data_IF_958676991252
#
_entry.id   IF_958676991252
#
_cell.length_a   1.000
_cell.length_b   1.000
_cell.length_c   1.000
_cell.angle_alpha   90.00
_cell.angle_beta   90.00
_cell.angle_gamma   90.00
#
_symmetry.space_group_name_H-M   'P 1'
#
loop_
_entity.id
_entity.type
_entity.pdbx_description
1 polymer ?
#
# COMPACT_ATOMS: atom_id res chain seq x y z
N UNK A 1 -42.25 40.23 20.92
CA UNK A 1 -42.97 39.09 21.70
C UNK A 1 -43.37 38.29 20.04
N UNK A 2 -42.44 37.17 19.98
CA UNK A 2 -42.85 35.96 18.55
C UNK A 2 -41.76 36.20 17.63
N UNK A 3 -40.74 35.29 17.56
CA UNK A 3 -40.71 33.86 16.85
C UNK A 3 -40.53 34.36 15.68
N UNK A 4 -39.64 34.22 15.33
CA UNK A 4 -39.61 33.04 13.62
C UNK A 4 -38.44 32.32 13.31
N UNK A 5 -38.46 30.94 13.32
CA UNK A 5 -37.18 30.44 13.32
C UNK A 5 -36.53 30.19 12.10
N UNK A 6 -35.39 30.21 11.76
CA UNK A 6 -35.11 30.00 10.34
C UNK A 6 -34.13 28.45 10.34
N UNK A 7 -34.70 27.30 9.92
CA UNK A 7 -34.51 26.25 9.75
C UNK A 7 -33.00 26.11 9.12
N UNK A 8 -31.94 25.42 10.06
CA UNK A 8 -30.50 24.72 9.62
C UNK A 8 -31.02 23.41 9.05
N UNK A 9 -30.90 23.04 7.86
CA UNK A 9 -30.82 21.61 7.09
C UNK A 9 -29.66 21.20 7.41
N UNK A 10 -29.22 20.47 8.44
CA UNK A 10 -28.32 19.64 8.99
C UNK A 10 -28.51 18.80 7.22
N UNK A 11 -28.40 18.04 6.31
CA UNK A 11 -28.01 17.13 5.33
C UNK A 11 -27.82 16.08 6.18
N UNK A 12 -28.85 15.32 6.86
CA UNK A 12 -28.16 13.96 7.64
C UNK A 12 -28.07 12.73 6.58
N UNK A 13 -26.93 12.65 6.29
CA UNK A 13 -26.56 11.28 5.09
C UNK A 13 -26.64 10.45 5.81
N UNK A 14 -28.02 10.28 5.92
CA UNK A 14 -28.66 8.88 6.67
C UNK A 14 -27.72 7.12 5.69
N UNK A 15 -27.16 6.81 6.52
CA UNK A 15 -26.46 5.45 6.43
C UNK A 15 -27.65 4.49 6.13
N UNK A 16 -27.47 4.17 5.05
CA UNK A 16 -28.95 2.62 4.24
C UNK A 16 -28.06 1.81 3.47
N UNK A 17 -26.66 2.26 3.25
CA UNK A 17 -26.67 0.96 2.36
C UNK A 17 -25.52 -0.51 2.96
N UNK A 18 -25.23 0.07 4.05
CA UNK A 18 -24.35 -0.79 4.95
C UNK A 18 -24.79 -1.95 5.21
N UNK A 19 -26.31 -2.15 5.85
CA UNK A 19 -26.82 -3.29 6.73
C UNK A 19 -27.51 -3.92 5.55
N UNK A 20 -27.48 -3.91 4.03
CA UNK A 20 -28.62 -4.29 3.15
C UNK A 20 -27.42 -5.63 3.25
N UNK A 21 -26.08 -5.85 3.23
CA UNK A 21 -25.21 -6.55 2.49
C UNK A 21 -24.92 -7.52 3.66
N UNK A 22 -25.05 -7.66 5.08
CA UNK A 22 -25.60 -8.81 6.16
C UNK A 22 -26.37 -9.45 6.33
N UNK A 23 -26.89 -10.06 5.13
CA UNK A 23 -28.45 -10.45 5.18
C UNK A 23 -28.77 -11.38 4.48
N UNK A 24 -27.56 -12.20 3.98
CA UNK A 24 -27.53 -13.59 3.89
C UNK A 24 -26.76 -14.64 4.22
N UNK A 25 -26.69 -15.23 5.79
CA UNK A 25 -25.72 -16.30 5.58
C UNK A 25 -26.34 -17.65 5.39
N UNK A 26 -26.56 -17.61 4.18
CA UNK A 26 -26.34 -19.31 3.90
C UNK A 26 -25.28 -20.01 3.81
N UNK A 27 -25.03 -20.83 4.25
CA UNK A 27 -23.99 -21.90 4.57
C UNK A 27 -23.91 -22.71 3.28
N UNK A 28 -22.99 -20.99 2.17
CA UNK A 28 -22.08 -21.44 0.94
C UNK A 28 -20.48 -22.37 1.36
N UNK A 29 -20.55 -23.06 1.30
CA UNK A 29 -19.40 -24.41 1.37
C UNK A 29 -18.36 -23.51 1.09
N UNK A 30 -17.45 -23.01 2.05
CA UNK A 30 -16.15 -22.20 2.27
C UNK A 30 -15.79 -23.12 0.37
N UNK A 31 -15.24 -22.44 -0.27
CA UNK A 31 -14.55 -23.42 -1.88
C UNK A 31 -13.08 -23.47 -1.38
N UNK A 32 -12.95 -24.43 -0.86
CA UNK A 32 -11.28 -24.99 -0.91
C UNK A 32 -10.61 -24.80 -2.19
N UNK A 33 -9.35 -23.50 -1.90
CA UNK A 33 -8.78 -23.14 -3.03
C UNK A 33 -7.59 -24.03 -2.95
N UNK A 34 -6.79 -24.29 -1.87
CA UNK A 34 -5.81 -24.49 -1.77
C UNK A 34 -5.50 -25.97 -2.21
N UNK A 35 -4.03 -26.28 -2.54
CA UNK A 35 -3.51 -27.34 -3.04
C UNK A 35 -2.25 -27.73 -2.33
N UNK A 36 -2.02 -29.02 -2.13
CA UNK A 36 0.08 -28.79 -0.98
C UNK A 36 -0.70 -28.28 0.60
N UNK A 37 0.54 -28.36 1.48
CA UNK A 37 0.59 -27.49 2.60
C UNK A 37 -0.66 -27.40 3.11
N UNK A 38 -1.16 -26.42 2.29
CA UNK A 38 -2.44 -25.17 2.94
C UNK A 38 -4.18 -25.93 3.00
N UNK A 39 -4.10 -27.01 2.56
CA UNK A 39 -5.36 -27.91 2.79
C UNK A 39 -5.62 -28.49 3.01
N UNK A 40 -4.40 -28.69 4.58
CA UNK A 40 -4.34 -29.47 5.36
C UNK A 40 -4.80 -28.21 6.53
N UNK A 41 -5.01 -26.99 6.56
CA UNK A 41 -5.17 -25.68 7.67
C UNK A 41 -6.78 -26.35 7.83
N UNK A 42 -6.85 -25.24 8.73
CA UNK A 42 -8.41 -24.38 9.06
C UNK A 42 -8.30 -23.33 8.13
N UNK A 43 -9.14 -22.57 7.18
CA UNK A 43 -9.20 -21.50 6.43
C UNK A 43 -8.98 -20.60 7.67
N UNK A 44 -8.43 -19.48 7.82
CA UNK A 44 -8.37 -18.21 8.41
C UNK A 44 -9.88 -17.77 8.06
N UNK A 45 -10.66 -17.60 9.40
CA UNK A 45 -12.12 -17.04 9.03
C UNK A 45 -12.41 -15.00 9.35
N UNK A 46 -10.87 -14.72 9.64
CA UNK A 46 -11.24 -13.19 10.53
C UNK A 46 -10.78 -12.11 9.00
N UNK A 47 -11.28 -11.03 9.27
CA UNK A 47 -10.91 -10.07 8.32
C UNK A 47 -9.95 -9.09 8.90
N UNK A 48 -8.84 -8.29 7.88
CA UNK A 48 -8.03 -7.73 8.27
C UNK A 48 -8.64 -6.04 8.07
N UNK A 49 -8.10 -5.21 9.28
CA UNK A 49 -7.92 -3.84 8.92
C UNK A 49 -6.72 -3.04 8.86
N UNK A 50 -5.90 -2.46 8.01
CA UNK A 50 -5.12 -1.58 8.08
C UNK A 50 -5.35 -0.14 7.88
N UNK A 51 -4.27 0.74 8.64
CA UNK A 51 -4.32 2.16 8.41
C UNK A 51 -3.38 2.59 8.09
N UNK A 52 -2.81 3.04 6.79
CA UNK A 52 -1.36 3.59 6.77
C UNK A 52 -1.23 4.96 6.49
N UNK A 53 -0.35 5.35 7.40
CA UNK A 53 -0.28 6.83 7.23
C UNK A 53 1.23 7.45 6.85
N UNK A 54 1.74 7.98 5.86
CA UNK A 54 3.35 7.93 5.42
C UNK A 54 3.24 9.82 5.32
N UNK A 55 4.35 10.13 5.99
CA UNK A 55 4.45 11.66 6.08
C UNK A 55 5.87 11.88 6.38
N UNK A 56 6.71 13.02 5.73
CA UNK A 56 7.95 13.18 6.14
C UNK A 56 8.22 14.16 7.19
N UNK A 57 7.29 14.46 8.09
CA UNK A 57 7.40 14.84 9.23
C UNK A 57 7.81 13.96 10.26
N UNK A 58 7.37 12.57 9.94
CA UNK A 58 8.45 11.67 10.93
C UNK A 58 9.64 11.38 10.24
N UNK A 59 10.61 12.34 9.14
CA UNK A 59 12.21 12.16 9.42
C UNK A 59 12.81 13.45 10.03
N UNK A 60 14.11 13.34 10.14
CA UNK A 60 15.04 14.17 11.53
C UNK A 60 14.62 15.52 10.54
N UNK A 61 14.64 15.51 8.68
CA UNK A 61 14.67 16.72 8.12
C UNK A 61 13.51 17.73 7.95
N UNK A 62 12.09 17.03 7.96
CA UNK A 62 11.42 17.65 8.00
C UNK A 62 10.97 18.59 6.97
N UNK A 63 10.69 17.99 5.39
CA UNK A 63 11.35 18.52 4.63
C UNK A 63 9.68 19.30 3.62
N UNK A 64 8.79 18.35 3.82
CA UNK A 64 7.63 18.94 2.98
C UNK A 64 7.74 18.96 1.58
N UNK A 65 8.32 17.80 1.16
CA UNK A 65 8.83 17.76 -0.14
C UNK A 65 8.73 16.50 -0.82
N UNK A 66 8.40 16.92 -2.32
CA UNK A 66 8.02 15.62 -3.25
C UNK A 66 7.29 14.44 -2.85
N UNK A 67 7.52 13.49 -1.90
CA UNK A 67 6.38 12.80 -1.77
C UNK A 67 6.11 13.20 0.42
N UNK A 68 5.19 14.40 0.33
CA UNK A 68 5.06 14.82 1.50
C UNK A 68 3.42 14.15 2.28
N UNK A 69 2.63 13.12 2.00
CA UNK A 69 1.94 12.95 2.49
C UNK A 69 1.02 11.97 1.35
N UNK A 70 1.16 10.41 1.90
CA UNK A 70 -0.26 9.15 2.17
C UNK A 70 -0.77 8.66 3.25
N UNK A 71 -2.19 8.49 2.93
CA UNK A 71 -3.21 7.52 3.65
C UNK A 71 -3.85 7.13 2.66
N UNK A 72 -3.53 5.87 3.69
CA UNK A 72 -4.55 4.04 2.92
C UNK A 72 -5.17 3.91 4.15
N UNK A 73 -6.46 3.23 4.10
CA UNK A 73 -7.17 2.62 4.35
C UNK A 73 -7.46 1.13 3.72
N UNK A 74 -7.41 0.08 4.43
CA UNK A 74 -7.34 -1.12 3.76
C UNK A 74 -8.50 -2.19 4.74
N UNK A 75 -8.14 -3.50 3.70
CA UNK A 75 -9.86 -4.24 4.36
C UNK A 75 -8.93 -5.46 3.30
N UNK A 76 -8.78 -6.65 4.10
CA UNK A 76 -8.40 -7.94 3.39
C UNK A 76 -9.61 -8.99 3.82
N UNK A 77 -9.79 -9.49 3.50
CA UNK A 77 -11.19 -10.75 4.06
C UNK A 77 -10.42 -11.90 4.58
N UNK A 78 -11.16 -13.04 5.12
CA UNK A 78 -10.78 -14.53 4.88
C UNK A 78 -10.71 -14.92 3.57
N UNK A 79 -10.15 -16.21 4.41
CA UNK A 79 -9.62 -16.98 3.42
C UNK A 79 -11.03 -17.67 2.29
N UNK A 80 -10.84 -17.36 0.93
CA UNK A 80 -11.52 -18.46 0.53
C UNK A 80 -13.26 -17.68 0.69
N UNK A 81 -13.35 -16.58 1.24
CA UNK A 81 -14.81 -16.11 1.31
C UNK A 81 -15.27 -15.76 0.38
N UNK A 82 -15.23 -15.17 -1.14
CA UNK A 82 -15.28 -15.28 -2.19
C UNK A 82 -16.07 -15.91 -2.90
N UNK A 83 -16.91 -16.10 -3.72
CA UNK A 83 -17.65 -16.68 -4.42
C UNK A 83 -16.84 -17.67 -5.35
N UNK A 84 -17.16 -18.81 -5.05
CA UNK A 84 -16.33 -19.79 -5.85
C UNK A 84 -16.26 -19.43 -7.57
N UNK A 85 -17.60 -18.52 -8.12
CA UNK A 85 -17.06 -18.89 -9.38
C UNK A 85 -16.17 -17.25 -9.94
N UNK A 86 -16.08 -16.26 -8.74
CA UNK A 86 -15.05 -15.37 -8.73
C UNK A 86 -13.55 -15.96 -8.55
N UNK A 87 -13.34 -16.53 -7.82
CA UNK A 87 -12.13 -17.67 -7.37
C UNK A 87 -11.38 -18.55 -8.39
N UNK A 88 -12.21 -19.03 -8.74
CA UNK A 88 -12.27 -19.54 -10.08
C UNK A 88 -11.99 -19.28 -11.28
N UNK A 89 -11.68 -17.83 -11.65
CA UNK A 89 -11.60 -17.00 -12.79
C UNK A 89 -10.11 -16.61 -11.85
N UNK A 90 -9.79 -16.35 -10.34
CA UNK A 90 -8.57 -15.79 -10.32
C UNK A 90 -7.51 -17.05 -11.18
N UNK A 91 -7.98 -18.05 -10.37
CA UNK A 91 -7.14 -19.40 -10.75
C UNK A 91 -6.81 -19.84 -12.14
N UNK A 92 -7.94 -18.61 -13.25
CA UNK A 92 -7.14 -19.11 -14.62
C UNK A 92 -6.62 -17.89 -15.33
N UNK A 93 -5.82 -17.25 -14.01
CA UNK A 93 -4.67 -15.61 -14.52
C UNK A 93 -3.19 -16.47 -14.46
N UNK A 94 -2.95 -16.28 -15.75
CA UNK A 94 -1.43 -16.82 -16.13
C UNK A 94 -0.32 -16.82 -14.89
N UNK A 95 -0.01 -17.32 -13.93
CA UNK A 95 1.21 -17.15 -13.45
C UNK A 95 0.29 -17.21 -11.89
N UNK A 96 -0.80 -16.64 -11.89
CA UNK A 96 -1.17 -16.39 -10.38
C UNK A 96 -0.92 -17.95 -9.68
N UNK A 97 -0.83 -18.16 -8.68
CA UNK A 97 -0.85 -19.26 -7.41
C UNK A 97 -2.19 -19.64 -7.30
N UNK A 98 -2.81 -20.63 -8.81
CA UNK A 98 -3.80 -21.09 -8.15
C UNK A 98 -4.22 -22.20 -6.91
N UNK A 99 -3.34 -22.70 -6.76
CA UNK A 99 -3.18 -23.70 -5.96
C UNK A 99 -2.89 -23.34 -4.15
N UNK A 100 -2.84 -22.23 -3.84
CA UNK A 100 -2.47 -21.02 -2.90
C UNK A 100 -4.40 -20.69 -2.18
N UNK A 101 -4.22 -20.50 -0.78
CA UNK A 101 -5.44 -19.76 -0.29
C UNK A 101 -5.55 -18.25 -0.53
N UNK A 102 -7.11 -17.91 -1.28
CA UNK A 102 -7.25 -16.68 -1.78
C UNK A 102 -7.94 -15.99 -1.02
N UNK A 103 -6.99 -14.72 -0.49
CA UNK A 103 -8.10 -13.85 -0.05
C UNK A 103 -8.37 -12.51 -1.31
N UNK A 104 -9.25 -11.52 -0.94
CA UNK A 104 -9.64 -10.32 -1.86
C UNK A 104 -9.10 -9.08 -0.67
N UNK A 105 -8.93 -8.35 -1.25
CA UNK A 105 -8.05 -7.06 -0.63
C UNK A 105 -8.96 -5.93 -0.94
N UNK A 106 -9.57 -4.79 -0.76
CA UNK A 106 -10.05 -3.44 -0.97
C UNK A 106 -9.42 -2.38 -0.29
N UNK A 107 -9.07 -1.41 -0.77
CA UNK A 107 -8.30 -0.29 -0.40
C UNK A 107 -8.87 1.34 -0.92
N UNK A 108 -8.68 2.35 -0.01
CA UNK A 108 -8.79 3.68 -0.43
C UNK A 108 -8.24 4.52 -0.04
N UNK A 109 -7.48 5.14 -1.09
CA UNK A 109 -5.87 6.06 -0.48
C UNK A 109 -5.89 7.21 -1.35
N UNK A 110 -5.52 8.23 -0.66
CA UNK A 110 -4.77 9.47 -1.07
C UNK A 110 -3.34 9.76 -1.46
N UNK A 111 -2.33 10.02 -2.08
CA UNK A 111 -1.00 10.88 -2.15
C UNK A 111 -1.03 12.19 -2.68
N UNK A 112 0.04 12.96 -1.91
CA UNK A 112 -0.13 13.97 -2.53
C UNK A 112 1.77 14.50 -2.58
N UNK A 113 1.84 15.10 -3.31
CA UNK A 113 3.12 15.52 -3.93
C UNK A 113 3.54 16.66 -4.97
N UNK A 114 4.86 17.06 -4.16
CA UNK A 114 4.70 18.53 -4.14
C UNK A 114 6.06 19.35 -4.35
N UNK A 115 6.55 20.38 -4.72
CA UNK A 115 8.04 21.09 -4.89
C UNK A 115 8.47 20.87 -3.68
N UNK A 116 9.75 21.13 -3.37
CA UNK A 116 10.86 21.58 -2.11
C UNK A 116 10.50 22.66 -1.55
N UNK A 117 9.44 23.94 -2.22
CA UNK A 117 9.05 24.96 -0.95
C UNK A 117 7.47 24.84 -1.41
N UNK A 118 6.78 24.50 -0.37
CA UNK A 118 4.91 24.95 -0.31
C UNK A 118 5.03 26.24 -0.44
N UNK A 119 5.63 27.15 0.48
CA UNK A 119 5.36 28.47 0.31
C UNK A 119 5.09 29.28 -0.88
N UNK A 120 5.73 28.65 -1.66
CA UNK A 120 5.74 29.67 -3.12
C UNK A 120 4.40 29.44 -4.02
N UNK A 121 3.75 30.09 -4.14
CA UNK A 121 3.02 30.29 -4.95
C UNK A 121 2.86 30.10 -6.76
N UNK A 122 4.04 30.63 -7.31
CA UNK A 122 4.19 30.33 -8.20
C UNK A 122 4.37 29.17 -8.73
N UNK A 123 4.40 28.35 -10.58
CA UNK A 123 4.57 27.66 -10.83
C UNK A 123 6.23 27.54 -10.50
N UNK A 124 7.09 25.95 -9.72
CA UNK A 124 7.82 25.62 -10.06
C UNK A 124 8.68 24.72 -10.87
N UNK A 125 9.15 25.18 -12.19
CA UNK A 125 9.17 24.27 -13.41
C UNK A 125 10.69 23.07 -13.44
N UNK A 126 11.39 23.49 -12.60
CA UNK A 126 12.70 22.70 -12.58
C UNK A 126 12.57 22.00 -11.04
N UNK A 127 10.97 21.59 -10.83
CA UNK A 127 10.88 20.97 -9.20
C UNK A 127 10.01 19.82 -9.95
N UNK A 128 9.39 18.96 -8.65
CA UNK A 128 8.41 18.10 -8.94
C UNK A 128 6.69 18.47 -9.03
N UNK A 129 6.33 18.42 -9.95
CA UNK A 129 4.79 19.36 -10.20
C UNK A 129 3.95 18.49 -8.85
N UNK A 130 3.23 20.08 -8.37
CA UNK A 130 1.98 19.86 -7.21
C UNK A 130 1.33 18.54 -8.01
N UNK A 131 0.52 17.47 -7.53
CA UNK A 131 -0.39 16.15 -7.76
C UNK A 131 -0.96 15.75 -6.93
N UNK A 132 -2.26 15.86 -6.71
CA UNK A 132 -2.99 15.18 -6.01
C UNK A 132 -3.41 13.80 -6.66
N UNK A 133 -3.20 12.81 -5.96
CA UNK A 133 -4.20 11.31 -6.48
C UNK A 133 -4.88 10.73 -5.60
N UNK A 134 -6.42 10.52 -5.75
CA UNK A 134 -7.45 9.53 -4.95
C UNK A 134 -7.40 8.25 -5.82
N UNK A 135 -7.75 7.15 -4.93
CA UNK A 135 -7.77 6.33 -5.64
C UNK A 135 -8.03 5.00 -4.79
N UNK A 136 -8.98 3.90 -5.11
CA UNK A 136 -9.17 2.67 -4.64
C UNK A 136 -8.51 1.55 -5.43
N UNK A 137 -8.41 0.49 -4.89
CA UNK A 137 -7.64 -0.84 -5.05
C UNK A 137 -8.85 -1.91 -4.49
N UNK A 138 -8.55 -2.68 -5.89
CA UNK A 138 -9.68 -4.44 -5.35
C UNK A 138 -8.40 -5.18 -5.83
N UNK A 139 -8.02 -6.30 -5.24
CA UNK A 139 -7.09 -7.10 -5.15
C UNK A 139 -7.02 -8.81 -5.00
N UNK A 140 -6.39 -9.28 -5.30
CA UNK A 140 -6.41 -10.82 -4.90
C UNK A 140 -4.96 -11.47 -4.59
N UNK A 141 -4.93 -12.02 -3.43
CA UNK A 141 -4.06 -12.31 -2.67
C UNK A 141 -3.75 -14.12 -2.51
N UNK A 142 -2.74 -14.24 -2.75
CA UNK A 142 -2.62 -16.36 -2.75
C UNK A 142 -1.59 -16.39 -2.00
N UNK A 143 -1.88 -17.04 -1.11
CA UNK A 143 -0.45 -17.38 -0.19
C UNK A 143 -0.54 -19.14 -0.87
N UNK A 144 0.45 -19.54 -1.10
CA UNK A 144 0.70 -21.23 -0.89
C UNK A 144 0.82 -21.88 -0.09
N UNK A 145 1.16 -21.15 1.31
CA UNK A 145 2.04 -21.39 2.24
C UNK A 145 3.51 -22.38 1.78
N UNK A 146 4.31 -23.04 3.58
CA UNK A 146 5.27 -23.49 3.19
C UNK A 146 5.28 -24.36 2.38
N UNK A 147 5.99 -24.50 1.07
CA UNK A 147 6.26 -25.64 0.09
C UNK A 147 6.91 -26.32 0.03
N UNK A 148 7.53 -27.90 0.94
CA UNK A 148 8.25 -28.30 1.02
C UNK A 148 8.86 -29.50 -0.61
N UNK A 149 9.27 -28.87 -0.98
CA UNK A 149 9.61 -29.43 -2.58
C UNK A 149 11.02 -30.15 -1.90
N UNK A 150 11.41 -31.90 -2.41
CA UNK A 150 12.49 -32.55 -2.48
C UNK A 150 12.90 -32.22 -0.66
N UNK A 151 14.02 -32.84 -0.74
CA UNK A 151 15.38 -32.75 0.45
C UNK A 151 15.13 -31.66 1.36
N UNK A 152 15.52 -30.07 0.68
CA UNK A 152 15.71 -29.29 1.24
C UNK A 152 15.55 -27.95 1.14
N UNK A 153 13.94 -27.72 0.58
CA UNK A 153 13.56 -25.98 0.98
C UNK A 153 12.53 -26.30 1.03
N UNK A 154 12.24 -24.92 2.02
CA UNK A 154 10.93 -24.42 2.82
C UNK A 154 10.43 -23.15 2.26
N UNK A 155 10.04 -22.67 1.11
CA UNK A 155 9.55 -21.39 1.14
C UNK A 155 8.23 -21.38 1.10
N UNK A 156 7.67 -20.12 1.19
CA UNK A 156 5.80 -19.74 0.99
C UNK A 156 6.30 -18.81 -0.40
N UNK A 157 5.09 -18.99 -1.13
CA UNK A 157 5.21 -17.71 -2.09
C UNK A 157 3.65 -17.08 -2.07
N UNK A 158 3.51 -15.98 -2.37
CA UNK A 158 2.48 -14.88 -2.38
C UNK A 158 2.75 -14.47 -3.61
N UNK A 159 1.10 -14.46 -4.25
CA UNK A 159 0.87 -13.42 -5.23
C UNK A 159 0.18 -12.42 -5.17
N UNK A 160 0.45 -11.41 -5.30
CA UNK A 160 -0.97 -10.57 -5.34
C UNK A 160 -1.08 -9.73 -6.73
N UNK A 161 -2.60 -9.82 -6.95
CA UNK A 161 -3.16 -8.94 -8.43
C UNK A 161 -4.37 -7.92 -7.89
N UNK A 162 -3.36 -7.06 -8.28
CA UNK A 162 -4.60 -5.96 -8.05
C UNK A 162 -4.55 -4.64 -8.73
N UNK A 163 -5.97 -4.50 -8.98
CA UNK A 163 -7.22 -3.07 -10.00
C UNK A 163 -6.54 -1.99 -9.01
N UNK A 164 -6.06 -0.66 -9.61
CA UNK A 164 -6.32 0.27 -9.49
C UNK A 164 -7.40 1.42 -10.26
N UNK A 165 -7.84 2.10 -9.14
CA UNK A 165 -8.81 3.02 -10.42
C UNK A 165 -9.17 4.10 -9.14
N UNK A 166 -8.95 5.48 -9.91
CA UNK A 166 -9.14 6.70 -9.31
C UNK A 166 -8.82 8.04 -10.28
N UNK A 167 -8.34 9.13 -9.38
CA UNK A 167 -8.53 10.31 -10.31
C UNK A 167 -6.83 11.15 -9.79
N UNK A 168 -6.36 12.01 -10.99
CA UNK A 168 -5.22 12.75 -10.16
C UNK A 168 -6.03 14.34 -10.14
N UNK A 169 -4.98 15.23 -9.93
CA UNK A 169 -5.41 16.79 -10.28
C UNK A 169 -6.57 17.14 -9.03
N UNK A 170 -6.99 18.12 -9.48
CA UNK A 170 -7.74 18.77 -7.77
C UNK A 170 -9.18 17.58 -7.51
N UNK A 171 -9.60 16.95 -8.69
CA UNK A 171 -10.90 16.16 -7.77
C UNK A 171 -10.13 14.69 -6.73
N UNK A 172 -8.99 15.11 -6.57
CA UNK A 172 -8.20 14.00 -5.76
C UNK A 172 -8.89 14.96 -4.28
N UNK A 173 -8.72 15.94 -4.13
CA UNK A 173 -9.23 16.73 -2.81
C UNK A 173 -7.68 16.76 -2.05
N UNK A 174 -6.58 17.03 -2.69
CA UNK A 174 -5.07 16.86 -1.82
C UNK A 174 -5.22 18.40 -1.45
N UNK A 175 -5.56 19.09 -2.26
CA UNK A 175 -5.18 20.69 -1.70
C UNK A 175 -5.87 20.94 -0.30
N UNK A 176 -7.36 20.87 -0.48
CA UNK A 176 -8.52 20.78 1.08
C UNK A 176 -7.63 19.39 1.97
N UNK A 177 -7.03 18.33 1.98
CA UNK A 177 -6.78 17.35 3.10
C UNK A 177 -5.83 18.35 3.48
N UNK A 178 -4.56 18.27 2.35
CA UNK A 178 -3.23 18.85 2.95
C UNK A 178 -3.24 20.62 3.66
N UNK A 179 -3.96 21.27 3.28
CA UNK A 179 -4.69 22.25 3.99
C UNK A 179 -5.36 22.03 5.27
N UNK A 180 -6.09 20.94 5.27
CA UNK A 180 -6.37 20.93 6.49
C UNK A 180 -5.59 20.68 7.73
N UNK A 181 -4.81 19.24 7.10
CA UNK A 181 -3.91 18.81 8.13
C UNK A 181 -2.63 19.75 8.61
N UNK A 182 -2.03 20.70 7.79
CA UNK A 182 -1.15 21.73 8.31
C UNK A 182 -1.96 22.72 9.14
N UNK A 183 -3.12 23.18 9.10
CA UNK A 183 -3.63 23.83 9.78
C UNK A 183 -3.98 23.03 11.03
N UNK A 184 -3.81 21.82 11.57
CA UNK A 184 -4.52 21.07 12.79
C UNK A 184 -3.06 21.00 13.61
N UNK A 185 -1.85 20.82 12.89
CA UNK A 185 -0.24 20.39 13.30
C UNK A 185 0.32 21.71 13.10
N UNK A 186 0.04 23.37 12.76
CA UNK A 186 0.78 24.19 13.01
C UNK A 186 1.73 24.59 11.83
N UNK A 187 1.51 23.74 10.93
CA UNK A 187 2.98 23.26 9.69
C UNK A 187 2.32 24.99 8.61
N UNK A 188 3.33 25.43 8.36
CA UNK A 188 3.00 26.85 6.94
C UNK A 188 2.02 25.80 5.68
N UNK A 189 0.82 26.48 5.43
CA UNK A 189 0.41 26.53 4.76
C UNK A 189 0.92 26.60 2.84
N UNK A 190 0.18 25.37 2.34
CA UNK A 190 0.58 25.37 1.02
C UNK A 190 0.02 25.64 -0.34
N UNK A 191 0.97 26.84 -0.55
CA UNK A 191 0.61 28.47 -1.91
C UNK A 191 0.38 27.79 -3.24
N UNK A 192 1.14 26.65 -3.47
CA UNK A 192 1.13 26.41 -4.86
C UNK A 192 0.07 25.27 -5.44
N UNK A 193 -1.04 24.94 -4.91
CA UNK A 193 -2.09 23.83 -5.52
C UNK A 193 -2.81 24.26 -6.49
N UNK A 194 -2.91 25.60 -7.06
CA UNK A 194 -3.45 26.22 -8.22
C UNK A 194 -2.58 25.71 -9.34
N UNK A 195 -1.01 25.51 -9.41
CA UNK A 195 -0.15 24.79 -10.29
C UNK A 195 -0.57 23.44 -10.58
N UNK A 196 -1.05 22.70 -9.69
CA UNK A 196 -0.70 21.27 -9.82
C UNK A 196 -1.41 20.69 -11.44
N UNK A 197 -1.37 19.55 -11.42
CA UNK A 197 -1.52 18.64 -12.59
C UNK A 197 -3.10 18.44 -12.91
N UNK A 198 -3.59 18.15 -13.97
CA UNK A 198 -5.06 18.28 -14.75
C UNK A 198 -5.47 17.42 -13.94
N UNK A 199 -7.07 17.18 -14.03
CA UNK A 199 -8.24 16.06 -13.84
C UNK A 199 -7.60 15.11 -14.85
N UNK A 200 -7.72 13.72 -14.17
CA UNK A 200 -7.22 12.45 -15.43
C UNK A 200 -7.98 11.19 -14.52
N UNK A 201 -8.92 10.69 -15.21
CA UNK A 201 -9.05 8.97 -13.97
C UNK A 201 -8.07 8.55 -14.51
N UNK A 202 -7.59 7.24 -13.39
CA UNK A 202 -6.59 6.45 -13.25
C UNK A 202 -7.11 5.30 -13.66
N UNK A 203 -6.48 4.20 -14.22
CA UNK A 203 -6.52 2.77 -13.90
C UNK A 203 -4.93 2.42 -14.61
N UNK A 204 -5.37 1.28 -13.20
CA UNK A 204 -3.56 0.54 -13.09
C UNK A 204 -3.81 -0.98 -12.57
N UNK A 205 -3.02 -2.30 -13.23
CA UNK A 205 -2.94 -2.84 -12.71
C UNK A 205 -1.62 -3.52 -12.25
N UNK A 206 -1.03 -3.74 -10.98
CA UNK A 206 -0.01 -4.08 -10.25
C UNK A 206 -0.55 -6.11 -10.54
N UNK A 207 0.69 -6.19 -10.75
CA UNK A 207 1.61 -7.48 -10.43
C UNK A 207 2.86 -7.66 -9.02
N UNK A 208 2.46 -8.54 -8.08
CA UNK A 208 3.98 -8.81 -7.43
C UNK A 208 3.85 -10.20 -6.85
N UNK A 209 4.90 -10.61 -6.91
CA UNK A 209 5.54 -12.14 -6.31
C UNK A 209 6.25 -12.00 -5.26
N UNK A 210 5.94 -12.52 -4.15
CA UNK A 210 7.08 -12.55 -3.09
C UNK A 210 7.08 -14.14 -2.62
N UNK A 211 8.43 -14.59 -2.01
CA UNK A 211 9.10 -15.92 -1.84
C UNK A 211 9.52 -15.43 -0.46
N UNK A 212 8.74 -15.94 0.88
CA UNK A 212 8.49 -15.59 2.09
C UNK A 212 9.85 -16.95 2.45
N UNK A 213 10.57 -16.82 3.17
CA UNK A 213 11.54 -18.13 3.65
C UNK A 213 12.71 -18.82 2.82
N UNK A 214 12.95 -17.64 1.94
CA UNK A 214 14.27 -18.34 0.85
C UNK A 214 14.96 -18.31 1.60
N UNK A 215 15.28 -17.40 2.85
CA UNK A 215 16.00 -18.01 3.80
C UNK A 215 15.70 -17.98 5.60
N UNK A 216 15.78 -18.86 6.14
CA UNK A 216 15.30 -18.69 7.60
C UNK A 216 16.20 -19.31 8.54
N UNK A 217 16.31 -18.73 9.66
CA UNK A 217 17.51 -18.72 10.40
C UNK A 217 17.22 -18.66 12.02
N UNK A 218 17.37 -19.57 13.07
CA UNK A 218 17.08 -19.79 14.65
C UNK A 218 18.58 -19.59 15.19
N UNK A 219 19.09 -18.27 15.73
CA UNK A 219 19.93 -18.91 16.77
C UNK A 219 19.40 -17.62 17.80
N UNK A 220 19.57 -18.96 19.18
CA UNK A 220 19.36 -18.63 20.25
C UNK A 220 17.88 -17.90 20.72
N UNK A 221 16.86 -17.95 19.87
CA UNK A 221 15.47 -17.68 20.04
C UNK A 221 15.26 -16.33 19.01
N UNK A 222 16.41 -16.22 18.46
CA UNK A 222 15.79 -14.81 17.39
C UNK A 222 16.36 -15.65 16.21
N UNK A 223 14.86 -15.11 15.55
CA UNK A 223 14.75 -15.78 13.86
C UNK A 223 14.98 -14.55 13.45
N UNK A 224 15.57 -14.98 12.01
CA UNK A 224 15.65 -14.51 10.75
C UNK A 224 15.09 -15.13 9.64
N UNK A 225 14.45 -13.91 8.58
CA UNK A 225 14.21 -14.59 7.20
C UNK A 225 14.86 -13.28 6.47
N UNK A 226 14.77 -13.96 5.23
CA UNK A 226 15.03 -12.94 4.23
C UNK A 226 13.53 -13.54 2.74
N UNK A 227 13.02 -12.28 2.64
CA UNK A 227 11.88 -12.58 1.39
C UNK A 227 12.10 -11.67 0.33
N UNK A 228 12.68 -12.29 -0.92
CA UNK A 228 12.89 -11.56 -1.85
C UNK A 228 11.24 -11.33 -2.49
N UNK A 229 11.26 -10.26 -3.58
CA UNK A 229 10.03 -10.08 -4.16
C UNK A 229 10.61 -9.34 -5.56
N UNK A 230 9.31 -9.26 -6.34
CA UNK A 230 9.07 -8.56 -7.30
C UNK A 230 7.43 -8.38 -7.89
N UNK A 231 7.70 -7.00 -8.25
CA UNK A 231 6.45 -6.37 -9.31
C UNK A 231 6.43 -5.47 -10.35
N UNK A 232 5.33 -5.44 -11.04
CA UNK A 232 4.92 -4.50 -12.13
C UNK A 232 3.85 -4.27 -12.33
N UNK A 233 3.88 -2.83 -12.57
CA UNK A 233 2.57 -1.74 -12.64
C UNK A 233 2.09 -1.06 -13.90
N UNK A 234 1.20 -1.77 -14.64
CA UNK A 234 0.89 -1.23 -15.74
C UNK A 234 -0.34 -0.28 -15.27
N UNK A 235 -0.63 1.14 -15.97
CA UNK A 235 -1.13 1.83 -16.06
C UNK A 235 -1.50 3.55 -16.40
N UNK A 236 -2.27 4.22 -16.64
CA UNK A 236 -1.57 5.61 -17.18
C UNK A 236 -1.22 6.72 -15.85
N UNK A 237 -1.50 6.36 -14.80
CA UNK A 237 -1.15 6.81 -13.69
C UNK A 237 0.71 6.60 -13.43
N UNK A 238 0.89 4.92 -13.22
CA UNK A 238 2.12 4.13 -12.99
C UNK A 238 2.52 3.69 -14.43
N UNK A 239 3.60 3.02 -14.64
CA UNK A 239 4.11 2.40 -15.45
C UNK A 239 5.63 1.86 -14.75
N UNK A 240 5.56 0.58 -14.02
CA UNK A 240 6.91 0.55 -13.81
C UNK A 240 7.07 -0.87 -13.78
N UNK A 241 8.10 -1.52 -13.28
CA UNK A 241 9.12 -2.57 -12.16
C UNK A 241 9.72 -2.84 -11.69
N UNK A 242 9.54 -3.60 -10.44
CA UNK A 242 10.26 -3.66 -9.32
C UNK A 242 10.82 -4.65 -8.97
N UNK A 243 12.07 -5.00 -8.41
CA UNK A 243 13.16 -5.99 -7.97
C UNK A 243 13.60 -5.53 -6.24
N UNK A 244 12.83 -6.72 -5.55
CA UNK A 244 13.91 -6.02 -4.28
C UNK A 244 14.03 -7.13 -3.34
N UNK A 245 14.30 -6.84 -2.33
CA UNK A 245 14.67 -8.19 -0.83
C UNK A 245 13.99 -7.69 0.12
N UNK A 246 13.38 -7.59 1.15
CA UNK A 246 13.38 -7.28 2.47
C UNK A 246 13.84 -9.09 3.33
N UNK A 247 14.66 -8.27 4.37
CA UNK A 247 15.16 -8.69 5.71
C UNK A 247 14.51 -8.77 6.75
N UNK A 248 14.47 -9.82 7.62
CA UNK A 248 13.76 -9.59 9.13
C UNK A 248 14.48 -10.37 9.88
N UNK A 249 14.56 -9.56 11.43
CA UNK A 249 14.95 -10.00 12.50
C UNK A 249 14.36 -10.03 13.90
N UNK A 250 13.94 -10.70 14.60
CA UNK A 250 12.78 -10.70 15.39
C UNK A 250 12.84 -11.94 16.29
N UNK A 251 11.86 -11.74 17.23
CA UNK A 251 11.33 -12.75 18.37
C UNK A 251 9.93 -13.33 17.80
N UNK A 252 9.95 -14.16 17.50
CA UNK A 252 8.25 -14.85 17.01
C UNK A 252 7.53 -14.38 15.63
N UNK A 253 8.52 -14.34 15.00
CA UNK A 253 8.35 -13.68 13.83
C UNK A 253 6.99 -14.62 12.81
N UNK A 254 5.94 -13.26 12.81
CA UNK A 254 5.11 -13.91 11.90
C UNK A 254 4.65 -14.02 10.82
N UNK A 255 4.23 -15.11 10.22
CA UNK A 255 3.85 -15.35 9.16
C UNK A 255 3.17 -14.20 7.85
N UNK A 256 3.54 -13.62 8.09
CA UNK A 256 3.47 -12.13 7.39
C UNK A 256 4.70 -11.76 6.29
N UNK A 257 4.75 -10.81 5.26
CA UNK A 257 5.49 -10.19 4.27
C UNK A 257 5.77 -8.97 4.18
N UNK A 258 5.88 -8.77 5.53
CA UNK A 258 6.29 -7.21 5.97
C UNK A 258 5.16 -6.27 5.99
N UNK A 259 5.70 -5.13 6.59
CA UNK A 259 4.22 -3.76 7.17
C UNK A 259 3.71 -3.55 5.43
N UNK A 260 2.45 -3.16 5.59
CA UNK A 260 2.31 -2.97 4.86
C UNK A 260 2.35 -1.44 4.33
N UNK A 261 2.41 -0.99 2.73
CA UNK A 261 3.28 -0.27 2.53
C UNK A 261 2.15 0.82 0.77
N UNK A 262 1.99 2.08 1.04
CA UNK A 262 1.44 2.92 0.45
C UNK A 262 2.23 2.92 -1.25
N UNK A 263 1.60 2.22 -2.28
CA UNK A 263 2.31 2.47 -3.75
C UNK A 263 2.54 3.49 -4.57
N UNK A 264 3.88 3.88 -4.86
CA UNK A 264 4.83 2.82 -5.40
C UNK A 264 5.92 2.51 -4.43
N UNK A 265 5.50 1.57 -3.70
CA UNK A 265 6.59 1.20 -2.78
C UNK A 265 6.82 -0.41 -2.43
N UNK A 266 7.82 -0.60 -1.69
CA UNK A 266 8.21 -1.96 -1.60
C UNK A 266 7.39 -2.65 -0.43
N UNK A 267 6.81 -3.39 -1.35
CA UNK A 267 5.52 -4.18 -0.59
C UNK A 267 5.37 -4.66 0.59
N UNK A 268 4.59 -4.61 1.57
CA UNK A 268 3.85 -5.76 2.71
C UNK A 268 2.87 -6.16 2.19
N UNK A 269 2.42 -6.61 3.49
CA UNK A 269 1.11 -7.41 3.36
C UNK A 269 0.01 -6.81 4.51
N UNK A 270 -0.88 -6.40 4.57
CA UNK A 270 -2.19 -5.87 5.37
C UNK A 270 -2.74 -6.98 6.14
N UNK A 271 -1.97 -7.77 5.91
CA UNK A 271 -2.68 -9.42 7.07
C UNK A 271 -1.12 -10.02 7.60
N UNK A 272 -1.41 -10.31 8.69
CA UNK A 272 -0.42 -11.12 9.40
C UNK A 272 -1.18 -12.29 10.11
N UNK A 273 -0.52 -13.39 10.07
CA UNK A 273 -1.29 -14.61 11.30
C UNK A 273 -0.14 -14.40 12.42
N UNK A 274 -0.39 -14.11 13.46
CA UNK A 274 0.06 -14.07 14.86
C UNK A 274 0.34 -15.52 15.60
N UNK A 275 1.59 -15.98 15.38
CA UNK A 275 2.37 -16.90 16.26
C UNK A 275 2.06 -16.55 17.39
N UNK A 276 1.07 -17.04 18.77
CA UNK A 276 0.59 -16.65 19.73
C UNK A 276 -0.09 -18.28 20.53
N UNK A 277 0.89 -19.01 20.70
CA UNK A 277 0.72 -20.62 20.92
C UNK A 277 1.02 -20.17 22.76
N UNK A 278 1.99 -18.97 22.87
CA UNK A 278 2.57 -18.79 23.83
C UNK A 278 2.10 -17.27 24.51
N UNK A 279 3.08 -16.15 24.43
CA UNK A 279 2.86 -15.11 25.01
C UNK A 279 2.54 -13.75 23.69
N UNK A 280 1.60 -13.50 23.83
CA UNK A 280 1.02 -12.51 22.94
C UNK A 280 1.66 -11.04 22.06
N UNK A 281 3.26 -11.49 22.15
CA UNK A 281 3.68 -10.08 21.87
C UNK A 281 4.87 -10.38 21.23
N UNK A 282 4.85 -10.17 19.66
CA UNK A 282 6.03 -10.57 18.91
C UNK A 282 6.77 -9.05 18.45
N UNK A 283 7.60 -9.22 17.80
CA UNK A 283 8.59 -7.69 17.82
C UNK A 283 9.60 -8.18 16.71
N UNK A 284 10.10 -7.44 15.64
CA UNK A 284 11.14 -7.28 14.79
C UNK A 284 11.23 -5.75 14.23
N UNK A 285 12.64 -5.59 14.43
CA UNK A 285 13.10 -5.11 13.40
C UNK A 285 13.64 -5.59 11.66
N UNK A 286 13.63 -4.51 10.69
CA UNK A 286 13.38 -4.99 9.26
C UNK A 286 14.30 -3.74 8.82
N UNK A 287 15.01 -4.57 7.45
CA UNK A 287 15.38 -3.97 6.45
C UNK A 287 15.32 -4.39 5.44
N UNK A 288 14.77 -3.61 3.99
CA UNK A 288 14.62 -3.75 2.43
C UNK A 288 15.41 -2.91 1.77
N UNK A 289 15.54 -3.61 0.70
CA UNK A 289 16.01 -2.24 -0.18
C UNK A 289 15.65 -3.11 -1.83
N UNK A 290 14.86 -2.09 -2.97
CA UNK A 290 14.92 -2.13 -4.46
C UNK A 290 14.58 -1.32 -5.22
N UNK A 291 15.30 -1.74 -6.42
CA UNK A 291 15.63 -0.93 -7.69
C UNK A 291 14.27 -1.02 -7.72
N UNK A 292 13.32 0.09 -8.70
CA UNK A 292 12.52 0.22 -9.27
C UNK A 292 12.79 1.01 -11.34
N UNK A 293 12.69 0.13 -11.98
CA UNK A 293 12.44 1.10 -13.62
C UNK A 293 11.07 1.64 -13.66
N UNK A 294 11.23 3.04 -13.93
CA UNK A 294 9.77 3.85 -13.87
C UNK A 294 10.06 4.70 -15.71
N UNK A 295 8.88 3.98 -16.82
CA UNK A 295 8.63 3.94 -17.82
C UNK A 295 7.63 5.20 -17.57
N UNK A 296 6.18 5.16 -16.94
CA UNK A 296 5.74 6.62 -16.36
C UNK A 296 5.35 6.41 -14.76
N UNK A 297 5.52 7.70 -14.96
CA UNK A 297 5.05 8.39 -13.77
C UNK A 297 4.21 9.89 -13.57
N UNK A 298 2.75 9.98 -13.67
CA UNK A 298 2.11 10.78 -13.99
C UNK A 298 2.01 12.20 -13.27
N UNK A 299 2.97 12.05 -11.92
CA UNK A 299 3.42 13.14 -10.84
C UNK A 299 4.36 13.92 -11.46
N UNK A 300 5.30 12.81 -12.27
CA UNK A 300 6.53 13.99 -12.58
C UNK A 300 6.38 14.05 -14.37
N UNK A 301 5.34 13.39 -15.17
CA UNK A 301 5.75 13.11 -16.65
C UNK A 301 4.19 14.30 -16.97
N UNK A 302 3.54 14.31 -15.98
CA UNK A 302 2.36 15.16 -15.85
C UNK A 302 0.95 14.22 -16.81
N UNK A 303 -0.15 15.10 -17.29
CA UNK A 303 -1.43 14.17 -17.85
C UNK A 303 -1.12 13.39 -18.99
N UNK A 304 -1.53 12.47 -19.03
CA UNK A 304 -1.73 11.45 -20.69
C UNK A 304 -2.66 12.37 -21.54
N UNK A 305 -3.85 12.91 -21.11
CA UNK A 305 -4.83 13.67 -22.19
C UNK A 305 -4.92 15.14 -22.06
N UNK A 306 -4.03 16.06 -21.55
CA UNK A 306 -3.80 17.22 -21.39
C UNK A 306 -2.50 17.78 -21.10
N UNK A 307 -2.05 18.63 -21.50
CA UNK A 307 -0.64 19.45 -21.09
C UNK A 307 -0.63 19.78 -19.61
N UNK A 308 -0.15 19.59 -19.13
CA UNK A 308 -0.11 20.04 -17.42
C UNK A 308 2.20 20.12 -17.11
N UNK A 309 1.76 20.75 -16.22
CA UNK A 309 3.41 20.63 -15.24
C UNK A 309 3.92 19.28 -15.92
N UNK A 310 5.04 19.17 -15.93
CA UNK A 310 6.15 17.98 -16.01
C UNK A 310 8.04 18.43 -15.77
N UNK A 311 8.24 17.28 -15.04
CA UNK A 311 10.20 17.63 -15.13
C UNK A 311 10.53 15.88 -15.72
N UNK A 312 11.63 16.19 -15.78
CA UNK A 312 12.53 15.30 -16.57
C UNK A 312 12.83 13.89 -15.41
N UNK A 313 11.99 13.29 -15.68
CA UNK A 313 12.25 11.92 -14.35
C UNK A 313 13.80 11.19 -14.47
N UNK A 314 14.06 10.62 -13.45
CA UNK A 314 15.35 9.40 -13.73
C UNK A 314 14.46 8.16 -13.54
N UNK A 315 14.78 7.72 -14.86
CA UNK A 315 14.12 5.93 -14.93
C UNK A 315 14.39 5.16 -14.32
N UNK A 316 15.38 5.28 -12.97
CA UNK A 316 15.80 4.26 -12.52
C UNK A 316 16.12 4.90 -10.96
N UNK A 317 14.63 4.43 -10.02
CA UNK A 317 14.93 4.90 -8.65
C UNK A 317 15.16 3.85 -7.46
N UNK A 318 15.87 3.84 -6.30
CA UNK A 318 16.14 2.56 -5.69
C UNK A 318 15.60 3.20 -4.10
N UNK A 319 14.91 2.54 -3.58
CA UNK A 319 14.91 2.67 -2.34
C UNK A 319 15.21 1.57 -0.98
N UNK A 320 15.44 2.51 0.18
CA UNK A 320 16.35 1.40 1.01
C UNK A 320 15.16 1.87 2.24
N UNK A 321 15.00 0.67 2.58
CA UNK A 321 14.11 1.35 4.39
C UNK A 321 14.13 0.67 5.35
N UNK A 322 14.08 0.88 6.34
CA UNK A 322 14.14 -0.03 7.85
C UNK A 322 13.15 0.88 8.57
N UNK A 323 13.05 -0.17 9.58
CA UNK A 323 11.58 -0.11 10.53
C UNK A 323 11.99 -0.83 11.39
N UNK A 324 10.82 -0.91 12.08
CA UNK A 324 10.60 -1.93 13.41
C UNK A 324 9.14 -2.15 13.58
N UNK A 325 8.24 -3.52 13.58
CA UNK A 325 7.05 -4.14 13.97
C UNK A 325 6.73 -4.30 15.20
N UNK A 326 5.80 -3.78 16.13
CA UNK A 326 5.63 -4.93 17.60
C UNK A 326 4.10 -4.92 17.25
N UNK A 327 3.75 -6.59 17.57
CA UNK A 327 2.85 -6.87 17.60
C UNK A 327 1.97 -7.85 18.74
N UNK A 328 1.15 -6.90 18.98
CA UNK A 328 -0.16 -7.50 20.37
C UNK A 328 -1.20 -8.25 20.28
N UNK A 329 -1.18 -9.40 20.65
CA UNK A 329 -2.22 -10.12 19.99
C UNK A 329 -2.55 -10.35 18.68
N UNK A 330 -3.74 -9.16 18.27
CA UNK A 330 -4.61 -9.00 17.00
C UNK A 330 -4.25 -7.82 16.44
N UNK A 331 -2.89 -7.02 17.32
CA UNK A 331 -2.61 -5.35 16.27
C UNK A 331 -1.45 -5.21 16.33
N UNK A 332 -0.98 -5.09 15.03
CA UNK A 332 0.30 -4.76 14.59
C UNK A 332 0.75 -3.45 14.98
N UNK A 333 1.79 -2.32 15.20
CA UNK A 333 1.88 -1.48 15.16
C UNK A 333 3.44 -1.25 14.12
N UNK A 334 3.76 -0.66 13.25
CA UNK A 334 4.43 -0.18 12.11
C UNK A 334 5.15 1.12 12.26
N UNK A 335 6.29 1.02 12.61
CA UNK A 335 7.26 2.32 11.65
C UNK A 335 8.44 1.61 10.75
N UNK A 336 8.42 2.43 9.86
CA UNK A 336 8.93 2.10 8.27
C UNK A 336 9.61 3.59 8.13
N UNK A 337 11.34 3.80 7.65
CA UNK A 337 11.62 4.94 7.54
C UNK A 337 12.28 4.84 6.08
N UNK A 338 12.47 5.63 5.26
CA UNK A 338 12.24 5.29 3.80
C UNK A 338 13.51 6.19 3.27
N UNK A 339 14.15 5.97 2.04
CA UNK A 339 15.26 6.81 1.84
C UNK A 339 15.42 6.53 -0.02
N UNK A 340 14.44 7.18 -0.35
CA UNK A 340 14.53 7.23 -2.16
C UNK A 340 15.73 7.93 -2.79
N UNK A 341 16.81 7.36 -3.91
CA UNK A 341 17.11 7.79 -5.00
C UNK A 341 16.23 9.40 -5.85
N UNK A 342 17.05 9.78 -6.21
CA UNK A 342 16.59 10.72 -6.75
C UNK A 342 15.34 10.61 -8.08
N UNK A 343 14.57 10.67 -8.17
CA UNK A 343 13.10 10.61 -9.19
C UNK A 343 13.13 11.69 -10.16
N UNK A 344 13.90 12.56 -10.37
CA UNK A 344 13.74 13.58 -11.31
C UNK A 344 15.34 14.58 -11.46
N UNK A 345 15.94 15.09 -12.60
CA UNK A 345 17.10 15.01 -12.85
C UNK A 345 17.71 16.33 -11.84
N UNK A 346 16.96 17.92 -11.53
CA UNK A 346 16.88 18.44 -11.13
C UNK A 346 17.22 18.84 -9.95
N UNK A 347 16.41 16.68 -9.19
CA UNK A 347 16.31 17.03 -7.49
C UNK A 347 17.72 17.28 -7.22
N UNK A 348 17.73 17.69 -5.71
CA UNK A 348 18.70 18.20 -4.94
C UNK A 348 19.41 17.40 -4.07
N UNK A 349 18.99 15.45 -4.30
CA UNK A 349 19.49 14.65 -3.02
C UNK A 349 18.23 13.43 -3.31
N UNK A 350 18.85 12.82 -2.34
CA UNK A 350 17.76 11.69 -1.97
C UNK A 350 16.66 11.88 -0.94
N UNK A 351 15.41 11.66 -1.36
CA UNK A 351 14.06 11.60 -0.53
C UNK A 351 14.47 10.35 0.95
N UNK A 352 13.58 11.37 2.15
CA UNK A 352 13.20 10.50 3.14
C UNK A 352 11.61 10.93 3.46
N UNK A 353 10.96 9.32 4.37
CA UNK A 353 10.13 9.88 4.46
C UNK A 353 9.75 8.51 5.60
N UNK A 354 8.23 8.40 6.68
CA UNK A 354 8.22 7.25 7.50
C UNK A 354 7.19 7.25 7.56
#
# INVERSE_FOLDING_TARGET
>A
MYQASALRHFITISAPLFVLLMGMQGALAQTDTADGPQSTRAPDDKWGVSLSVENDLFTPTNSDQHYTNGVRLAFISPEDSAPASFLNVAKQIPFFASEGRIRTSYSLGQTMYTPDDITVAENQPNDRPWAGMLYGTAGLLSDTGQQKTGSDSNYSRIDTLELTLGVVGPASLADETQSFVHKLIDSPHPEGWDNQIKNEPIIGVTYERKYRGWFEADLLGVEFDATPHGAVTLGNAFTNAELGTMFRMGFDLPADYGPPRIRPSLPGSDFFVPDTDGFPLSGYVFAGFAGRYVARDITLDGNTFADSASVDKEPWVGDLQVGLAVIIGQARLTYTHVYRTPEFTAQSGADQFG
#
